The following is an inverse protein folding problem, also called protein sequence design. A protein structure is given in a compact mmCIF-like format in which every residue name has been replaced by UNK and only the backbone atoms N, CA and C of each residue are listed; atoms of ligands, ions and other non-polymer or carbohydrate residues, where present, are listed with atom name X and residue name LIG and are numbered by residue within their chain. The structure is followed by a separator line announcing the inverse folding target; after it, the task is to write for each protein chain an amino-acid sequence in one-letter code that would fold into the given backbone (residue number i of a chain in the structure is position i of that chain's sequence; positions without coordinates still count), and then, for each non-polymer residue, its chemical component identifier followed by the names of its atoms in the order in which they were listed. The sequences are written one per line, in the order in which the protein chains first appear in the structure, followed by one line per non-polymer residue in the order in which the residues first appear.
data_IF_621332244134
#
_entry.id   IF_621332244134
#
_cell.length_a   1.000
_cell.length_b   1.000
_cell.length_c   1.000
_cell.angle_alpha   90.00
_cell.angle_beta   90.00
_cell.angle_gamma   90.00
#
_symmetry.space_group_name_H-M   'P 1'
#
loop_
_entity.id
_entity.type
_entity.pdbx_description
1 polymer ?
#
# COMPACT_ATOMS: atom_id res chain seq x y z
N UNK A 1 -1.65 2.07 -4.57
CA UNK A 1 -2.74 2.34 -4.05
C UNK A 1 -3.57 3.16 -5.39
N UNK A 2 -5.18 2.96 -5.44
CA UNK A 2 -5.77 3.45 -6.46
C UNK A 2 -6.52 4.29 -5.85
N UNK A 3 -7.50 5.36 -7.07
CA UNK A 3 -8.79 6.18 -6.38
C UNK A 3 -8.25 7.34 -5.48
N UNK A 4 -9.04 7.34 -4.59
CA UNK A 4 -9.27 8.69 -3.63
C UNK A 4 -8.51 8.48 -2.19
N UNK A 5 -7.93 7.43 -2.03
CA UNK A 5 -7.11 6.88 -0.66
C UNK A 5 -5.54 7.98 -0.70
N UNK A 6 -5.46 8.92 -2.08
CA UNK A 6 -3.91 9.48 -2.00
C UNK A 6 -3.60 10.58 -0.90
N UNK A 7 -4.72 11.50 -0.25
CA UNK A 7 -4.87 11.96 0.86
C UNK A 7 -4.60 11.58 2.06
N UNK A 8 -5.15 10.83 2.69
CA UNK A 8 -5.07 9.61 3.55
C UNK A 8 -3.40 9.04 3.40
N UNK A 9 -2.86 8.47 2.17
CA UNK A 9 -1.59 8.05 2.15
C UNK A 9 -0.51 9.25 2.32
N UNK A 10 -0.36 10.11 1.76
CA UNK A 10 0.23 11.50 2.40
C UNK A 10 0.80 11.47 3.28
N UNK A 11 -0.77 11.63 4.42
CA UNK A 11 -0.73 12.07 5.50
C UNK A 11 0.00 10.95 6.29
N UNK A 12 -0.19 9.51 6.00
CA UNK A 12 -0.14 8.31 6.31
C UNK A 12 1.74 8.59 6.61
N UNK A 13 2.23 8.99 5.51
CA UNK A 13 3.92 8.32 5.31
C UNK A 13 4.05 9.82 5.82
N UNK A 14 4.13 11.10 6.19
CA UNK A 14 4.52 12.03 7.11
C UNK A 14 4.51 11.23 8.65
N UNK A 15 3.30 10.25 9.12
CA UNK A 15 3.18 10.43 10.27
C UNK A 15 3.99 8.96 10.56
N UNK A 16 4.45 7.62 9.42
CA UNK A 16 5.15 6.87 9.78
C UNK A 16 6.32 7.56 9.36
N UNK A 17 7.02 8.32 8.88
CA UNK A 17 8.47 9.42 8.52
C UNK A 17 8.27 9.84 10.34
N UNK A 18 7.59 10.27 10.94
CA UNK A 18 7.85 10.54 12.55
C UNK A 18 8.03 9.61 13.45
N UNK A 19 7.65 8.33 12.77
CA UNK A 19 7.67 6.85 13.55
C UNK A 19 9.62 6.44 12.96
N UNK A 20 9.99 6.83 12.58
CA UNK A 20 11.56 6.51 11.92
C UNK A 20 11.07 5.36 10.44
N UNK A 21 10.10 5.61 10.08
CA UNK A 21 9.69 4.86 9.04
C UNK A 21 9.97 5.54 7.61
N UNK A 22 10.98 5.34 6.97
CA UNK A 22 10.57 6.06 5.93
C UNK A 22 9.75 5.44 4.57
N UNK A 23 9.51 5.99 3.75
CA UNK A 23 8.02 5.29 2.52
C UNK A 23 8.41 6.02 1.62
N UNK A 24 8.18 5.28 0.22
CA UNK A 24 8.38 5.57 -1.09
C UNK A 24 6.58 5.23 -1.38
N UNK A 25 6.34 5.97 -2.59
CA UNK A 25 4.62 5.84 -2.54
C UNK A 25 4.21 5.91 -4.01
N UNK A 26 3.50 4.96 -4.97
CA UNK A 26 3.44 4.47 -5.99
C UNK A 26 1.44 4.79 -6.36
N UNK A 27 1.25 5.51 -6.92
CA UNK A 27 -0.46 5.39 -7.64
C UNK A 27 -0.96 5.33 -8.63
N UNK A 28 -1.50 3.71 -8.59
CA UNK A 28 -1.71 3.60 -9.97
C UNK A 28 -2.85 4.02 -10.37
N UNK A 29 -3.31 4.67 -11.59
CA UNK A 29 -4.18 5.12 -12.51
C UNK A 29 -4.68 4.28 -13.39
N UNK A 30 -3.93 3.48 -14.00
CA UNK A 30 -5.12 2.53 -14.60
C UNK A 30 -4.28 1.23 -15.27
N UNK A 31 -5.18 -0.04 -15.33
CA UNK A 31 -4.92 -1.01 -15.50
C UNK A 31 -5.10 -1.52 -17.29
N UNK A 32 -3.88 -2.53 -17.54
CA UNK A 32 -2.91 -3.17 -16.94
C UNK A 32 -2.08 -2.39 -16.60
N UNK A 33 -1.04 -3.16 -15.52
CA UNK A 33 0.28 -2.36 -15.12
C UNK A 33 1.52 -2.17 -16.18
N UNK A 34 1.70 -0.97 -15.78
CA UNK A 34 3.11 -0.85 -16.59
C UNK A 34 4.39 -1.14 -15.48
N UNK A 35 5.68 -1.15 -16.39
CA UNK A 35 6.74 -1.36 -16.16
C UNK A 35 7.08 -0.72 -15.18
N UNK A 36 6.32 0.24 -14.40
CA UNK A 36 7.05 1.41 -13.84
C UNK A 36 6.64 0.93 -12.34
N UNK A 37 5.53 0.37 -12.65
CA UNK A 37 4.94 -0.67 -11.57
C UNK A 37 5.94 -1.90 -10.52
N UNK A 38 6.41 -2.30 -12.09
CA UNK A 38 7.33 -4.00 -11.46
C UNK A 38 8.67 -3.20 -10.85
N UNK A 39 9.25 -2.43 -11.58
CA UNK A 39 10.70 -1.18 -11.32
C UNK A 39 10.48 -0.79 -9.89
N UNK A 40 9.01 -0.56 -9.29
CA UNK A 40 8.52 -0.20 -8.19
C UNK A 40 8.66 -1.12 -7.44
N UNK A 41 8.10 -2.21 -7.34
CA UNK A 41 8.05 -3.52 -6.47
C UNK A 41 9.23 -4.01 -6.05
N UNK A 42 10.18 -4.12 -7.81
CA UNK A 42 11.77 -4.78 -7.22
C UNK A 42 12.16 -4.15 -6.64
N UNK A 43 12.26 -2.83 -6.46
CA UNK A 43 13.15 -2.10 -5.57
C UNK A 43 13.11 -2.13 -4.11
N UNK A 44 11.99 -2.75 -3.17
CA UNK A 44 11.74 -2.32 -2.10
C UNK A 44 11.51 -3.88 -1.69
N UNK A 45 11.80 -4.37 -0.37
CA UNK A 45 11.30 -5.90 0.42
C UNK A 45 9.76 -5.41 0.55
N UNK A 46 9.69 -4.89 0.60
CA UNK A 46 7.93 -4.74 1.04
C UNK A 46 7.38 -4.26 0.13
N UNK A 47 6.40 -3.96 -0.01
CA UNK A 47 5.00 -3.13 -0.65
C UNK A 47 3.78 -3.29 0.36
N UNK A 48 3.43 -2.54 0.49
CA UNK A 48 1.69 -2.45 1.06
C UNK A 48 1.14 -1.85 -0.32
N UNK A 49 0.23 -2.81 -0.16
CA UNK A 49 -1.37 -2.46 -1.11
C UNK A 49 -1.98 -1.88 -0.49
N UNK A 50 -2.43 -0.45 -0.62
CA UNK A 50 -3.40 0.30 0.52
C UNK A 50 -5.11 0.53 -0.11
N UNK A 51 -5.84 -0.35 -0.08
CA UNK A 51 -7.05 -0.11 -1.11
C UNK A 51 -8.50 -0.28 0.04
N UNK A 52 -9.18 1.48 -0.37
CA UNK A 52 -10.60 0.73 0.36
C UNK A 52 -11.70 -0.04 -0.49
N UNK A 53 -11.17 -1.48 0.11
CA UNK A 53 -12.37 -2.50 -0.40
C UNK A 53 -12.34 -3.76 0.02
N UNK A 54 -13.20 -4.66 -0.13
CA UNK A 54 -13.10 -5.84 1.26
C UNK A 54 -12.26 -6.79 0.49
N UNK A 55 -11.79 -7.21 -0.60
CA UNK A 55 -11.38 -8.24 -0.76
C UNK A 55 -9.89 -7.74 -1.47
N UNK A 56 -9.41 -6.69 -1.44
CA UNK A 56 -8.06 -6.16 -2.13
C UNK A 56 -7.99 -7.06 -3.63
N UNK A 57 -8.84 -6.30 -4.40
CA UNK A 57 -9.20 -6.72 -6.38
C UNK A 57 -7.60 -6.25 -6.30
N UNK A 58 -6.63 -5.19 -5.72
CA UNK A 58 -5.80 -4.82 -6.85
C UNK A 58 -4.99 -5.75 -6.39
N UNK A 59 -4.77 -6.02 -4.77
CA UNK A 59 -3.63 -7.24 -4.45
C UNK A 59 -3.54 -8.25 -5.37
N UNK A 60 -4.51 -8.87 -5.73
CA UNK A 60 -4.79 -9.72 -6.28
C UNK A 60 -4.51 -9.87 -7.83
N UNK A 61 -4.78 -9.10 -8.33
CA UNK A 61 -4.54 -8.26 -10.07
C UNK A 61 -2.78 -8.55 -9.64
N UNK A 62 -2.20 -7.38 -8.86
CA UNK A 62 -1.04 -7.07 -8.65
C UNK A 62 -0.26 -8.93 -8.61
N UNK A 63 -0.61 -9.67 -7.89
CA UNK A 63 0.11 -10.84 -7.15
C UNK A 63 0.47 -11.69 -8.80
N UNK A 64 -1.34 -11.84 -9.38
CA UNK A 64 -1.05 -12.51 -10.78
C UNK A 64 -0.21 -11.82 -11.96
N UNK A 65 -0.16 -10.69 -12.16
CA UNK A 65 0.72 -9.51 -13.17
C UNK A 65 2.13 -9.89 -12.60
N UNK A 66 2.99 -9.48 -10.96
CA UNK A 66 4.03 -9.54 -10.86
C UNK A 66 4.65 -10.73 -10.35
N UNK A 67 4.13 -11.88 -10.58
CA UNK A 67 4.14 -13.24 -10.11
C UNK A 67 5.71 -13.45 -9.31
N UNK A 68 6.33 -13.32 -10.11
CA UNK A 68 7.59 -13.28 -9.30
C UNK A 68 8.34 -12.62 -8.06
N UNK A 69 7.82 -11.45 -7.67
CA UNK A 69 7.82 -10.46 -6.92
C UNK A 69 6.54 -10.50 -5.79
N UNK A 70 5.45 -11.23 -6.18
CA UNK A 70 4.40 -11.86 -5.13
C UNK A 70 4.79 -11.80 -3.83
N UNK A 71 5.35 -12.48 -3.42
CA UNK A 71 6.21 -12.49 -2.09
C UNK A 71 6.37 -10.98 -1.42
N UNK A 72 6.63 -10.25 -2.24
CA UNK A 72 6.97 -8.52 -1.42
C UNK A 72 5.95 -7.84 -1.24
N UNK A 73 4.82 -8.60 -1.94
CA UNK A 73 3.50 -7.47 -1.80
C UNK A 73 2.48 -7.99 -0.16
N UNK A 74 1.97 -6.84 0.49
CA UNK A 74 1.50 -7.11 1.60
C UNK A 74 0.17 -5.95 1.26
N UNK A 75 -1.14 -7.21 1.71
CA UNK A 75 -2.35 -6.28 1.60
C UNK A 75 -2.75 -5.53 2.42
N UNK A 76 -3.10 -4.28 2.44
CA UNK A 76 -4.03 -3.37 3.44
C UNK A 76 -5.45 -2.88 3.14
N UNK A 77 -6.16 -3.99 3.29
CA UNK A 77 -7.94 -3.70 2.79
C UNK A 77 -8.27 -3.08 3.73
N UNK A 78 -9.33 -2.70 3.69
CA UNK A 78 -10.72 -2.36 3.93
C UNK A 78 -11.78 -1.56 3.91
N UNK A 79 -13.03 -2.17 4.25
CA UNK A 79 -14.25 -1.70 3.82
C UNK A 79 -15.52 -1.49 4.68
N UNK A 80 -15.47 -0.65 5.51
CA UNK A 80 -16.27 -0.62 6.51
C UNK A 80 -17.96 0.57 5.92
N UNK A 81 -17.78 1.27 4.79
CA UNK A 81 -18.38 2.07 4.04
C UNK A 81 -17.71 3.53 4.42
N UNK A 82 -16.70 3.52 5.18
CA UNK A 82 -16.02 5.02 5.54
C UNK A 82 -14.66 5.24 4.56
N UNK A 83 -14.01 6.22 4.35
CA UNK A 83 -12.94 6.67 3.84
C UNK A 83 -12.32 6.06 4.97
N UNK A 84 -10.79 5.38 4.10
CA UNK A 84 -9.72 5.20 4.75
C UNK A 84 -8.82 6.59 5.79
N UNK A 85 -8.58 6.44 6.92
CA UNK A 85 -7.86 7.45 7.69
C UNK A 85 -6.40 7.45 7.38
N UNK A 86 -6.05 8.30 7.54
CA UNK A 86 -4.39 8.36 7.43
C UNK A 86 -4.08 7.46 9.02
N UNK A 87 -4.51 7.70 10.15
CA UNK A 87 -4.12 6.77 11.26
C UNK A 87 -4.27 4.95 10.83
N UNK A 88 -5.17 4.91 10.21
CA UNK A 88 -5.39 3.75 10.07
C UNK A 88 -4.45 3.04 9.62
N UNK A 89 -3.99 3.44 8.19
CA UNK A 89 -3.14 3.47 7.23
C UNK A 89 -1.66 2.86 7.82
N UNK A 90 -1.47 4.62 8.91
CA UNK A 90 0.16 4.13 9.90
C UNK A 90 -0.28 3.34 10.46
N UNK A 91 -1.18 2.92 11.23
CA UNK A 91 -1.19 2.24 12.81
C UNK A 91 -1.25 0.23 11.94
N UNK A 92 -1.95 0.21 10.61
CA UNK A 92 -1.19 -1.21 9.80
C UNK A 92 -0.09 -1.38 9.20
N UNK A 93 0.71 -0.29 8.88
CA UNK A 93 2.13 -0.67 8.34
C UNK A 93 2.65 -0.57 9.47
N UNK A 94 2.87 0.36 10.69
CA UNK A 94 4.00 0.23 11.62
C UNK A 94 3.48 -0.76 12.87
N UNK A 95 2.50 -2.19 12.64
CA UNK A 95 2.30 -2.88 13.21
C UNK A 95 3.07 -4.11 12.24
N UNK A 96 3.13 -3.88 11.22
CA UNK A 96 3.77 -5.11 9.99
C UNK A 96 5.14 -4.64 10.06
N UNK A 97 5.78 -3.51 10.51
CA UNK A 97 7.35 -3.59 10.90
C UNK A 97 7.71 -3.42 12.21
N UNK A 98 6.83 -4.11 13.03
CA UNK A 98 6.78 -4.66 14.60
C UNK A 98 7.50 -3.16 15.68
N UNK A 99 6.77 -2.00 15.01
CA UNK A 99 6.26 -0.89 15.80
C UNK A 99 5.19 -1.01 16.54
N UNK A 100 5.51 -1.10 17.52
CA UNK A 100 4.35 -1.28 18.59
C UNK A 100 4.24 0.30 19.38
N UNK A 101 3.51 0.43 19.83
CA UNK A 101 3.34 1.88 20.69
C UNK A 101 3.59 1.48 21.89
#
# INVERSE_FOLDING_TARGET
SVGSNHPAIVEARDRLRERGVETSYLRIRALPINNEVHSFVEKYDRVYVVENNRDGQLYEILLVELHELGNKLISVSKCDGLPLSARWITEQIANQEGMQK
#
